data_IF_568542890293
#
_entry.id   IF_568542890293
#
_cell.length_a   1.000
_cell.length_b   1.000
_cell.length_c   1.000
_cell.angle_alpha   90.00
_cell.angle_beta   90.00
_cell.angle_gamma   90.00
#
_symmetry.space_group_name_H-M   'P 1'
#
loop_
_entity.id
_entity.type
_entity.pdbx_description
1 polymer ?
#
# COMPACT_ATOMS: atom_id res chain seq x y z
N UNK A 1 10.82 14.49 -11.36
CA UNK A 1 10.72 14.76 -12.65
C UNK A 1 9.75 13.39 -12.83
N UNK A 2 10.19 12.25 -12.42
CA UNK A 2 9.14 11.05 -13.21
C UNK A 2 7.58 11.43 -12.31
N UNK A 3 7.95 11.54 -11.01
CA UNK A 3 6.89 11.37 -10.16
C UNK A 3 5.96 12.56 -10.28
N UNK A 4 6.01 13.73 -10.80
CA UNK A 4 5.35 15.42 -11.06
C UNK A 4 4.36 14.58 -12.65
N UNK A 5 5.48 13.80 -13.19
CA UNK A 5 4.48 13.64 -14.43
C UNK A 5 3.34 12.08 -14.52
N UNK A 6 3.82 11.31 -13.48
CA UNK A 6 2.38 10.35 -12.71
C UNK A 6 1.35 10.82 -12.40
N UNK A 7 1.71 12.15 -11.55
CA UNK A 7 0.79 12.80 -10.52
C UNK A 7 -0.22 14.32 -11.16
N UNK A 8 0.44 14.40 -12.80
CA UNK A 8 0.19 15.83 -13.31
C UNK A 8 0.39 16.96 -12.94
N UNK A 9 1.47 16.86 -12.61
CA UNK A 9 2.06 18.30 -11.36
C UNK A 9 3.17 18.39 -12.28
N UNK A 10 3.38 19.95 -12.54
CA UNK A 10 4.31 20.47 -13.46
C UNK A 10 5.48 20.81 -12.62
N UNK A 11 5.65 20.80 -11.06
CA UNK A 11 6.68 20.33 -10.06
C UNK A 11 6.66 20.12 -8.96
N UNK A 12 7.30 18.75 -8.83
CA UNK A 12 7.46 18.59 -7.23
C UNK A 12 8.48 19.00 -6.36
N UNK A 13 8.47 19.83 -5.74
CA UNK A 13 9.39 20.37 -4.59
C UNK A 13 10.19 19.45 -3.82
N UNK A 14 11.58 19.10 -3.95
CA UNK A 14 12.43 18.28 -3.36
C UNK A 14 12.32 18.22 -2.14
N UNK A 15 11.67 18.77 -0.86
CA UNK A 15 11.20 19.15 0.32
C UNK A 15 9.71 18.30 0.43
N UNK A 16 8.84 18.07 -0.55
CA UNK A 16 7.62 17.14 -0.21
C UNK A 16 7.65 16.45 -0.65
N UNK A 17 8.86 15.55 -1.30
CA UNK A 17 8.93 13.46 -1.17
C UNK A 17 9.32 13.26 -0.23
N UNK A 18 9.48 13.67 1.55
CA UNK A 18 9.46 12.85 2.58
C UNK A 18 9.63 11.70 2.20
N UNK A 19 9.15 10.79 2.48
CA UNK A 19 9.21 8.93 2.29
C UNK A 19 10.33 9.06 1.17
N UNK A 20 9.42 9.71 0.02
CA UNK A 20 10.29 9.14 -1.30
C UNK A 20 11.57 9.44 -1.18
N UNK A 21 12.05 10.42 -0.46
CA UNK A 21 13.40 11.16 -0.65
C UNK A 21 14.25 10.30 -0.15
N UNK A 22 14.19 8.98 1.15
CA UNK A 22 14.31 8.07 1.78
C UNK A 22 14.30 6.79 0.46
N UNK A 23 13.15 6.97 -0.32
CA UNK A 23 13.29 5.78 -0.76
C UNK A 23 13.98 5.53 -2.87
N UNK A 24 14.11 6.91 -3.20
CA UNK A 24 15.36 7.32 -3.63
C UNK A 24 16.71 7.49 -3.49
N UNK A 25 17.08 7.50 -2.18
CA UNK A 25 18.41 7.47 -2.02
C UNK A 25 18.64 5.65 -1.58
N UNK A 26 17.86 5.20 -1.70
CA UNK A 26 18.10 3.24 -2.20
C UNK A 26 18.92 3.60 -4.18
N UNK A 27 20.50 3.16 -3.68
CA UNK A 27 20.89 2.80 -4.93
C UNK A 27 20.26 1.30 -5.72
N UNK A 28 20.33 0.22 -5.05
CA UNK A 28 20.16 -0.70 -5.44
C UNK A 28 18.51 -1.29 -5.49
N UNK A 29 18.18 -0.83 -6.40
CA UNK A 29 16.68 -1.16 -7.18
C UNK A 29 16.17 -2.79 -6.96
N UNK A 30 17.32 -3.88 -6.70
CA UNK A 30 16.50 -5.09 -6.11
C UNK A 30 16.00 -4.98 -5.15
N UNK A 31 16.57 -4.40 -4.00
CA UNK A 31 16.23 -4.40 -2.64
C UNK A 31 14.59 -4.03 -3.01
N UNK A 32 14.62 -2.73 -3.61
CA UNK A 32 13.25 -2.26 -3.77
C UNK A 32 12.37 -3.41 -3.88
N UNK A 33 12.52 -4.08 -5.27
CA UNK A 33 12.28 -4.72 -6.24
C UNK A 33 11.61 -6.17 -5.32
N UNK A 34 12.46 -6.66 -4.31
CA UNK A 34 12.37 -7.85 -3.38
C UNK A 34 11.27 -7.38 -2.13
N UNK A 35 11.79 -6.48 -1.65
CA UNK A 35 11.13 -5.88 -0.77
C UNK A 35 9.59 -4.96 -0.86
N UNK A 36 8.78 -4.98 -2.21
CA UNK A 36 8.20 -4.58 -2.73
C UNK A 36 7.28 -6.69 -2.59
N UNK A 37 8.22 -7.52 -3.22
CA UNK A 37 7.66 -8.47 -3.39
C UNK A 37 7.09 -9.52 -2.65
N UNK A 38 8.00 -9.20 -1.38
CA UNK A 38 7.68 -9.61 0.07
C UNK A 38 6.40 -9.05 0.58
N UNK A 39 6.15 -8.07 0.30
CA UNK A 39 4.92 -7.15 1.08
C UNK A 39 3.73 -7.13 0.47
N UNK A 40 3.54 -7.01 -1.05
CA UNK A 40 2.61 -7.04 -1.82
C UNK A 40 2.56 -8.63 -3.23
N UNK A 41 3.43 -8.95 -3.19
CA UNK A 41 3.72 -10.07 -3.86
C UNK A 41 2.62 -10.69 -3.95
N UNK A 42 2.41 -11.88 -2.72
CA UNK A 42 1.24 -12.74 -2.46
C UNK A 42 -0.20 -11.95 -2.49
N UNK A 43 -0.49 -10.86 -1.86
CA UNK A 43 -1.46 -10.25 -1.94
C UNK A 43 -1.79 -10.17 -3.49
N UNK A 44 -1.31 -9.35 -4.31
CA UNK A 44 -1.46 -9.12 -5.48
C UNK A 44 -1.61 -10.64 -6.46
N UNK A 45 -1.12 -11.14 -6.12
CA UNK A 45 -0.82 -12.98 -6.75
C UNK A 45 -2.01 -13.45 -6.53
N UNK A 46 -3.01 -13.41 -5.07
CA UNK A 46 -3.70 -13.59 -4.67
C UNK A 46 -5.37 -13.24 -5.03
N UNK A 47 -5.23 -11.80 -5.30
CA UNK A 47 -6.17 -11.01 -6.50
C UNK A 47 -6.65 -11.27 -7.13
N UNK A 48 -5.18 -11.80 -8.49
CA UNK A 48 -5.01 -12.19 -9.38
C UNK A 48 -5.79 -13.82 -9.58
N UNK A 49 -5.42 -14.47 -8.46
CA UNK A 49 -5.98 -15.90 -9.04
C UNK A 49 -7.43 -15.86 -8.42
N UNK A 50 -8.04 -15.36 -7.32
CA UNK A 50 -9.21 -15.36 -6.87
C UNK A 50 -9.92 -14.13 -7.35
N UNK A 51 -9.99 -13.75 -8.24
CA UNK A 51 -10.78 -12.18 -9.03
C UNK A 51 -10.70 -11.24 -7.81
N UNK A 52 -10.32 -11.18 -6.60
CA UNK A 52 -10.84 -10.18 -5.51
C UNK A 52 -9.58 -9.06 -5.65
N UNK A 53 -10.75 -7.78 -4.62
CA UNK A 53 -9.75 -6.68 -4.90
C UNK A 53 -9.21 -5.93 -3.58
N UNK A 54 -8.52 -7.15 -3.12
CA UNK A 54 -8.13 -6.51 -1.90
C UNK A 54 -6.83 -6.04 -1.27
N UNK A 55 -5.84 -5.58 -2.19
CA UNK A 55 -4.78 -5.20 -2.54
C UNK A 55 -5.31 -3.48 -2.60
N UNK A 56 -6.47 -3.28 -3.19
CA UNK A 56 -7.15 -1.71 -3.28
C UNK A 56 -8.05 -1.90 -2.28
N UNK A 57 -8.80 -2.67 -1.26
CA UNK A 57 -8.63 -2.43 0.00
C UNK A 57 -8.18 -1.94 0.83
N UNK A 58 -6.86 -2.41 1.05
CA UNK A 58 -5.70 -2.29 1.59
C UNK A 58 -5.15 -1.07 1.46
N UNK A 59 -4.99 -0.35 0.58
CA UNK A 59 -4.63 0.88 -0.38
C UNK A 59 -5.67 1.99 0.35
N UNK A 60 -7.01 1.70 0.09
CA UNK A 60 -7.98 2.37 0.54
C UNK A 60 -7.85 2.95 2.03
N UNK A 61 -7.54 1.80 2.82
CA UNK A 61 -7.44 1.62 4.34
C UNK A 61 -6.46 2.59 4.52
N UNK A 62 -5.41 2.10 4.36
CA UNK A 62 -3.54 3.09 4.42
C UNK A 62 -4.22 4.03 3.94
N UNK A 63 -4.51 4.53 2.80
CA UNK A 63 -5.21 6.32 2.57
C UNK A 63 -5.89 7.07 3.50
N UNK A 64 -6.87 6.24 4.21
CA UNK A 64 -7.49 6.85 5.18
C UNK A 64 -7.08 6.62 6.38
N UNK A 65 -5.72 6.72 6.59
CA UNK A 65 -5.00 6.86 8.28
C UNK A 65 -5.40 5.61 9.04
N UNK A 66 -5.72 4.52 7.78
CA UNK A 66 -6.48 3.39 8.76
C UNK A 66 -7.52 3.46 9.48
N UNK A 67 -8.21 4.51 9.16
CA UNK A 67 -9.52 4.68 9.75
C UNK A 67 -10.72 3.38 9.44
N UNK A 68 -11.10 2.65 9.90
CA UNK A 68 -12.43 1.21 9.47
C UNK A 68 -13.62 2.06 8.70
N UNK A 69 -13.91 2.89 9.65
CA UNK A 69 -14.89 3.86 9.94
C UNK A 69 -15.09 5.02 8.07
N UNK A 70 -14.26 5.34 7.88
CA UNK A 70 -14.12 6.11 6.32
C UNK A 70 -14.10 5.38 5.38
N UNK A 71 -13.33 3.84 5.21
CA UNK A 71 -13.45 3.07 4.29
C UNK A 71 -14.62 1.81 4.19
N UNK A 72 -15.36 2.12 5.44
CA UNK A 72 -16.82 1.14 5.38
C UNK A 72 -17.65 2.21 4.65
N UNK A 73 -17.89 3.63 4.82
CA UNK A 73 -18.86 4.55 4.17
C UNK A 73 -18.00 4.63 2.90
N UNK A 74 -17.12 4.64 2.63
CA UNK A 74 -16.68 4.90 1.08
C UNK A 74 -16.50 3.73 0.36
N UNK A 75 -17.09 2.48 0.85
CA UNK A 75 -17.14 0.93 0.22
C UNK A 75 -18.51 1.01 0.17
N UNK A 76 -19.62 1.55 1.15
CA UNK A 76 -20.86 1.68 1.71
C UNK A 76 -21.25 0.00 1.81
N UNK A 77 -20.34 -0.27 2.56
CA UNK A 77 -20.09 -1.62 3.89
C UNK A 77 -20.25 -1.58 5.27
N UNK A 78 -20.54 -2.72 5.78
CA UNK A 78 -20.23 -2.72 7.17
C UNK A 78 -18.81 -2.69 7.88
N UNK A 79 -18.66 -1.54 9.13
CA UNK A 79 -17.09 -1.53 9.43
C UNK A 79 -16.28 -3.38 9.37
N UNK A 80 -17.42 -4.00 10.05
CA UNK A 80 -17.13 -5.72 10.12
C UNK A 80 -16.18 -6.28 9.24
N UNK A 81 -16.97 -5.92 8.24
CA UNK A 81 -17.18 -6.31 6.42
C UNK A 81 -15.39 -5.67 6.37
N UNK A 82 -15.02 -4.79 6.53
CA UNK A 82 -13.52 -4.31 6.29
C UNK A 82 -12.65 -4.60 7.29
N UNK A 83 -12.93 -5.45 8.67
CA UNK A 83 -12.19 -6.05 9.49
C UNK A 83 -12.27 -7.46 9.45
N UNK A 84 -13.05 -8.21 8.76
CA UNK A 84 -12.88 -9.22 7.93
C UNK A 84 -11.65 -9.30 7.43
N UNK A 85 -12.01 -8.45 5.87
CA UNK A 85 -11.39 -8.14 4.54
C UNK A 85 -9.54 -8.15 5.02
N UNK A 86 -9.21 -7.58 6.12
CA UNK A 86 -8.00 -6.86 6.72
C UNK A 86 -7.54 -8.60 7.56
N UNK A 87 -8.21 -8.88 8.42
CA UNK A 87 -7.90 -10.06 8.91
C UNK A 87 -7.97 -11.30 7.76
N UNK A 88 -8.18 -11.51 6.51
CA UNK A 88 -8.05 -11.89 5.45
C UNK A 88 -6.82 -12.11 4.80
N UNK A 89 -6.12 -10.53 4.55
CA UNK A 89 -4.97 -10.12 3.50
C UNK A 89 -3.69 -10.67 5.21
N UNK A 90 -4.11 -10.21 6.31
CA UNK A 90 -3.62 -11.20 7.04
C UNK A 90 -2.92 -12.14 7.37
N UNK A 91 -4.06 -13.30 7.09
CA UNK A 91 -3.98 -14.20 7.02
C UNK A 91 -2.89 -14.86 5.50
N UNK A 92 -3.34 -14.00 4.52
CA UNK A 92 -2.38 -14.38 2.83
C UNK A 92 -0.45 -13.74 3.05
N UNK A 93 -0.58 -12.73 3.21
CA UNK A 93 0.38 -12.06 3.48
C UNK A 93 1.37 -12.55 4.61
N UNK A 94 1.22 -12.93 6.31
CA UNK A 94 0.98 -13.41 7.24
C UNK A 94 1.55 -11.66 7.95
N UNK A 95 1.29 -10.44 7.53
CA UNK A 95 1.52 -8.90 8.25
C UNK A 95 -0.18 -8.78 8.38
N UNK A 96 0.02 -8.20 9.48
CA UNK A 96 -1.88 -7.73 10.42
C UNK A 96 -1.55 -6.21 10.08
N UNK A 97 -2.64 -5.70 8.99
CA UNK A 97 -2.81 -4.44 8.35
C UNK A 97 -3.51 -3.37 9.61
N UNK A 98 -3.54 -4.33 10.94
CA UNK A 98 -4.28 -3.35 11.96
C UNK A 98 -3.11 -3.01 12.87
N UNK A 99 -2.38 -3.86 13.01
CA UNK A 99 -0.73 -3.38 13.60
C UNK A 99 0.26 -2.35 13.25
N UNK A 100 0.65 -1.36 14.14
CA UNK A 100 1.37 -0.31 13.64
C UNK A 100 2.13 -0.69 12.44
N UNK A 101 3.42 -1.71 12.49
CA UNK A 101 4.70 -1.82 12.05
C UNK A 101 4.14 -2.70 10.27
N UNK A 102 3.27 -3.58 11.05
CA UNK A 102 2.66 -4.25 9.37
C UNK A 102 2.36 -3.17 8.50
N UNK A 103 1.42 -2.36 9.36
CA UNK A 103 0.78 -1.13 8.13
C UNK A 103 1.86 -0.01 7.87
N UNK A 104 2.70 0.01 8.43
CA UNK A 104 3.78 0.75 8.32
C UNK A 104 4.68 -0.04 6.73
N UNK A 105 5.01 -1.47 7.08
CA UNK A 105 5.40 -2.22 5.90
C UNK A 105 4.63 -2.03 4.47
N UNK A 106 3.30 -1.84 4.28
CA UNK A 106 2.14 -2.40 3.39
C UNK A 106 2.47 -0.57 2.85
N UNK A 107 2.50 0.52 3.94
CA UNK A 107 2.52 2.07 3.13
C UNK A 107 3.55 2.08 2.59
N UNK A 108 4.95 1.47 3.12
CA UNK A 108 6.33 1.90 2.48
C UNK A 108 6.32 0.93 1.13
N UNK A 109 5.61 -0.57 1.03
CA UNK A 109 5.20 -1.82 -0.42
C UNK A 109 4.82 -0.78 -1.19
N UNK A 110 3.32 -0.02 -0.72
CA UNK A 110 2.84 0.94 -2.18
C UNK A 110 3.66 2.23 -2.41
N UNK A 111 4.34 2.56 -2.09
CA UNK A 111 5.79 3.80 -1.88
C UNK A 111 6.49 3.31 -3.16
N UNK A 112 6.75 1.86 -2.73
CA UNK A 112 7.68 1.55 -3.62
C UNK A 112 7.66 0.88 -5.19
N UNK A 113 6.53 0.38 -4.58
CA UNK A 113 5.35 0.08 -6.39
C UNK A 113 4.84 1.43 -6.95
N UNK A 114 5.60 2.47 -6.64
CA UNK A 114 5.38 4.12 -7.29
C UNK A 114 6.66 4.03 -7.84
N UNK A 115 7.42 4.12 -7.97
CA UNK A 115 9.19 4.04 -7.93
C UNK A 115 9.67 3.07 -8.37
N UNK A 116 9.55 1.93 -8.38
CA UNK A 116 9.71 1.40 -9.15
C UNK A 116 9.37 0.71 -10.84
#
# INVERSE_FOLDING_TARGET
MEMAKKRGESCCYYENLGLYKVLYAVDDKAILREYYGDVLGKLKAYDRENKTELTQLLKAYLENNGSLQLVSEKKYVHRNTVTNQLKRIEKITGLNPLDLEDKLKFYLGFCVGEIL
#
